data_IF_342528204306
#
_entry.id   IF_342528204306
#
_cell.length_a   1.000
_cell.length_b   1.000
_cell.length_c   1.000
_cell.angle_alpha   90.00
_cell.angle_beta   90.00
_cell.angle_gamma   90.00
#
_symmetry.space_group_name_H-M   'P 1'
#
loop_
_entity.id
_entity.type
_entity.pdbx_description
1 polymer ?
#
# COMPACT_ATOMS: atom_id res chain seq x y z
N UNK A 1 14.72 1.67 27.73
CA UNK A 1 15.56 2.51 28.51
C UNK A 1 14.60 3.35 29.65
N UNK A 2 13.95 3.16 30.70
CA UNK A 2 12.99 4.31 31.33
C UNK A 2 13.46 5.55 31.42
N UNK A 3 13.35 6.89 31.06
CA UNK A 3 13.70 7.87 30.69
C UNK A 3 13.64 8.43 32.33
N UNK A 4 15.05 9.01 32.69
CA UNK A 4 15.35 9.02 33.92
C UNK A 4 14.17 10.55 34.62
N UNK A 5 13.97 10.54 35.65
CA UNK A 5 13.07 11.26 36.68
C UNK A 5 13.84 12.21 37.20
N UNK A 6 13.52 13.56 36.37
CA UNK A 6 14.16 15.05 36.39
C UNK A 6 14.69 15.13 38.01
N UNK A 7 15.46 14.86 38.94
CA UNK A 7 15.76 15.62 40.29
C UNK A 7 14.91 17.03 40.37
N UNK A 8 13.97 17.57 40.68
CA UNK A 8 13.99 18.75 40.46
C UNK A 8 15.03 19.90 41.76
N UNK A 9 15.19 20.98 41.21
CA UNK A 9 16.25 21.81 41.93
C UNK A 9 15.53 22.43 43.78
N UNK A 10 16.67 22.18 44.06
CA UNK A 10 15.72 22.27 46.02
C UNK A 10 15.83 23.29 46.03
N UNK A 11 14.64 24.37 46.43
CA UNK A 11 14.39 25.27 47.07
C UNK A 11 13.71 25.43 48.50
N UNK A 12 15.24 25.73 49.50
CA UNK A 12 14.75 25.95 51.21
C UNK A 12 13.00 26.79 51.13
N UNK A 13 12.54 26.03 52.17
CA UNK A 13 11.26 26.42 52.65
C UNK A 13 11.31 27.91 53.38
N UNK A 14 12.17 28.23 54.04
CA UNK A 14 12.10 29.05 55.00
C UNK A 14 12.08 30.37 53.88
N UNK A 15 13.24 30.56 53.09
CA UNK A 15 13.46 31.29 52.38
C UNK A 15 12.62 31.81 50.84
N UNK A 16 11.56 30.40 50.17
CA UNK A 16 10.70 30.37 49.56
C UNK A 16 9.62 31.20 50.27
N UNK A 17 9.16 30.74 51.45
CA UNK A 17 8.02 31.82 52.51
C UNK A 17 8.32 33.07 53.00
N UNK A 18 9.03 33.51 53.10
CA UNK A 18 10.06 34.91 53.43
C UNK A 18 9.91 35.65 52.18
N UNK A 19 10.38 35.03 50.99
CA UNK A 19 9.90 35.68 49.64
C UNK A 19 9.08 36.03 49.38
N UNK A 20 8.33 35.05 49.10
CA UNK A 20 6.83 34.76 48.41
C UNK A 20 5.83 35.56 49.53
N UNK A 21 5.61 35.13 50.83
CA UNK A 21 4.40 35.73 51.33
C UNK A 21 4.69 36.70 52.36
N UNK A 22 6.38 37.38 52.73
CA UNK A 22 6.58 38.34 53.70
C UNK A 22 7.14 39.56 52.69
N UNK A 23 7.90 39.06 51.77
CA UNK A 23 8.09 39.97 50.45
C UNK A 23 7.75 40.35 49.27
N UNK A 24 6.61 39.52 49.55
CA UNK A 24 5.34 39.55 48.50
C UNK A 24 5.92 39.52 46.84
N UNK A 25 7.01 38.77 46.38
CA UNK A 25 7.26 38.86 45.20
C UNK A 25 6.80 37.97 44.37
N UNK A 26 6.45 38.35 43.01
CA UNK A 26 5.61 37.67 41.93
C UNK A 26 6.10 36.42 41.48
N UNK A 27 5.56 35.09 40.78
CA UNK A 27 6.09 34.35 40.55
C UNK A 27 7.47 34.08 39.67
N UNK A 28 6.95 35.25 39.06
CA UNK A 28 7.69 35.77 37.83
C UNK A 28 9.15 36.21 38.15
N UNK A 29 9.28 37.32 39.33
CA UNK A 29 10.59 37.48 40.08
C UNK A 29 11.16 36.11 40.94
N UNK A 30 9.92 35.21 41.76
CA UNK A 30 11.10 34.30 41.92
C UNK A 30 11.60 33.26 41.24
N UNK A 31 10.76 33.21 39.93
CA UNK A 31 11.51 32.55 38.73
C UNK A 31 13.05 33.07 38.07
N UNK A 32 13.13 34.31 38.17
CA UNK A 32 14.91 34.83 37.88
C UNK A 32 15.63 34.74 39.28
N UNK A 33 14.84 34.61 40.22
CA UNK A 33 15.84 34.69 41.77
C UNK A 33 16.12 33.39 41.48
N UNK A 34 15.48 32.44 41.95
CA UNK A 34 15.78 30.73 42.01
C UNK A 34 16.55 29.72 40.60
N UNK A 35 16.15 31.02 39.17
CA UNK A 35 16.49 30.41 37.98
C UNK A 35 15.97 29.15 37.41
N UNK A 36 15.31 28.95 37.66
CA UNK A 36 13.62 27.64 37.90
C UNK A 36 12.44 28.28 37.32
N UNK A 37 12.35 27.32 36.47
CA UNK A 37 11.13 27.47 35.72
C UNK A 37 9.87 27.63 36.96
N UNK A 38 8.35 28.46 36.22
CA UNK A 38 7.44 28.35 37.05
C UNK A 38 6.91 27.54 37.91
N UNK A 39 6.58 26.33 37.09
CA UNK A 39 6.15 24.68 37.47
C UNK A 39 6.80 24.33 38.82
N UNK A 40 8.42 24.30 39.01
CA UNK A 40 9.09 24.00 40.02
C UNK A 40 9.08 25.04 41.38
N UNK A 41 8.32 26.23 41.07
CA UNK A 41 8.62 27.04 42.78
C UNK A 41 6.71 26.34 42.78
N UNK A 42 5.84 26.24 42.10
CA UNK A 42 4.33 26.43 42.15
C UNK A 42 4.68 24.59 42.90
N UNK A 43 5.54 23.87 42.40
CA UNK A 43 5.59 22.38 43.49
C UNK A 43 6.04 22.55 44.34
N UNK A 44 6.75 23.34 44.39
CA UNK A 44 7.21 23.90 46.16
C UNK A 44 6.52 23.99 46.93
N UNK A 45 6.01 25.21 46.82
CA UNK A 45 4.95 25.77 47.22
C UNK A 45 3.74 24.92 47.89
N UNK A 46 3.27 24.13 47.08
CA UNK A 46 2.33 22.72 47.40
C UNK A 46 2.99 21.84 47.99
N UNK A 47 4.33 21.49 47.97
CA UNK A 47 4.88 20.62 48.62
C UNK A 47 5.19 21.01 50.12
N UNK A 48 5.42 22.54 50.46
CA UNK A 48 5.26 23.33 51.75
C UNK A 48 4.48 23.36 52.25
N UNK A 49 2.88 23.60 51.55
CA UNK A 49 1.83 23.94 52.09
C UNK A 49 1.51 25.29 52.04
N UNK A 50 2.36 26.17 51.76
CA UNK A 50 2.45 27.22 51.61
C UNK A 50 1.39 28.21 50.57
N UNK A 51 0.27 28.34 51.34
CA UNK A 51 -0.83 29.49 50.22
C UNK A 51 -0.70 30.03 49.20
N UNK A 52 -1.33 29.52 48.42
CA UNK A 52 -0.86 30.11 46.99
C UNK A 52 -2.27 31.52 47.05
N UNK A 53 -1.48 32.51 46.44
CA UNK A 53 -2.01 33.81 46.64
C UNK A 53 -2.88 33.19 45.25
N UNK A 54 -4.19 34.00 45.58
CA UNK A 54 -5.10 33.94 44.65
C UNK A 54 -4.65 35.11 42.85
N UNK A 55 -5.13 34.49 41.93
CA UNK A 55 -5.09 35.21 40.78
C UNK A 55 -5.14 36.69 41.25
N UNK A 56 -6.23 37.12 41.43
CA UNK A 56 -6.23 38.62 42.26
C UNK A 56 -5.30 39.74 43.40
N UNK A 57 -4.70 38.40 44.25
CA UNK A 57 -3.64 38.70 45.36
C UNK A 57 -2.55 39.18 44.82
N UNK A 58 -2.18 38.53 43.73
CA UNK A 58 -0.97 38.15 43.01
C UNK A 58 -1.15 39.28 41.68
N UNK A 59 -2.17 39.97 41.85
CA UNK A 59 -2.14 41.24 40.87
C UNK A 59 -2.04 42.71 41.24
N UNK A 60 -2.29 42.73 42.61
CA UNK A 60 -2.21 43.65 43.22
C UNK A 60 -1.75 45.04 43.34
N UNK A 61 -0.01 44.81 42.80
CA UNK A 61 0.29 45.60 42.13
C UNK A 61 0.50 46.39 41.05
N UNK A 62 -0.25 45.71 40.24
CA UNK A 62 -0.97 46.49 38.49
C UNK A 62 -2.34 47.09 39.01
N UNK A 63 -2.18 47.74 39.52
CA UNK A 63 -2.93 49.49 39.31
C UNK A 63 -3.36 49.68 38.36
N UNK A 64 -4.44 49.18 37.33
CA UNK A 64 -4.78 49.95 36.58
C UNK A 64 -4.28 51.86 36.26
N UNK A 65 -3.05 51.82 35.48
CA UNK A 65 -3.42 53.03 34.61
C UNK A 65 -4.63 53.20 34.21
N UNK A 66 -5.46 54.54 34.52
CA UNK A 66 -6.69 55.09 33.70
C UNK A 66 -6.33 55.33 33.45
N UNK A 67 -6.09 55.26 31.73
CA UNK A 67 -5.98 56.23 30.62
C UNK A 67 -7.09 57.17 30.27
N UNK A 68 -6.88 58.47 30.74
CA UNK A 68 -7.59 59.06 30.63
C UNK A 68 -7.92 59.80 29.64
N UNK A 69 -8.41 59.32 28.52
CA UNK A 69 -8.62 60.13 27.19
C UNK A 69 -10.11 60.80 27.19
N UNK A 70 -9.81 62.30 27.16
CA UNK A 70 -11.01 63.19 26.79
C UNK A 70 -11.76 63.03 25.68
N UNK A 71 -12.94 63.44 25.90
CA UNK A 71 -13.76 63.11 24.69
C UNK A 71 -13.62 63.93 23.08
N UNK A 72 -12.99 65.70 23.81
CA UNK A 72 -12.45 65.78 22.46
C UNK A 72 -11.30 65.29 21.71
N UNK A 73 -10.07 64.93 22.66
CA UNK A 73 -9.07 64.28 21.98
C UNK A 73 -9.10 63.27 21.58
N UNK A 74 -10.56 62.03 21.87
CA UNK A 74 -10.48 61.05 21.19
C UNK A 74 -11.10 61.50 19.79
N UNK A 75 -12.13 62.59 19.88
CA UNK A 75 -12.91 62.85 18.62
C UNK A 75 -11.92 63.48 18.01
N UNK A 76 -11.07 64.24 17.83
CA UNK A 76 -10.17 64.79 16.89
C UNK A 76 -8.99 63.66 16.46
N UNK A 77 -9.22 63.08 17.39
CA UNK A 77 -8.15 62.04 16.77
C UNK A 77 -8.60 60.29 15.87
N UNK A 78 -9.52 60.89 16.21
CA UNK A 78 -10.39 59.67 15.39
C UNK A 78 -10.80 60.27 14.15
N UNK A 79 -11.05 61.33 14.26
CA UNK A 79 -11.22 62.09 13.21
C UNK A 79 -10.37 62.17 11.70
N UNK A 80 -8.97 62.22 12.59
CA UNK A 80 -7.95 62.26 11.65
C UNK A 80 -6.88 61.13 11.33
N UNK A 81 -7.75 59.84 12.37
CA UNK A 81 -7.50 58.24 12.03
C UNK A 81 -8.21 57.22 11.56
N UNK A 82 -8.36 57.03 10.85
CA UNK A 82 -9.67 56.30 10.40
C UNK A 82 -9.64 54.61 11.36
N UNK A 83 -8.41 54.27 11.78
CA UNK A 83 -8.19 53.03 12.39
C UNK A 83 -8.15 52.63 13.65
N UNK A 84 -8.38 51.87 13.68
CA UNK A 84 -9.04 51.76 15.81
C UNK A 84 -7.45 50.71 16.32
N UNK A 85 -7.03 50.85 15.38
CA UNK A 85 -5.35 49.84 15.89
C UNK A 85 -4.19 50.46 15.55
N UNK A 86 -4.24 52.07 15.23
CA UNK A 86 -3.76 52.94 15.30
C UNK A 86 -4.00 53.62 16.27
N UNK A 87 -4.81 54.24 16.90
CA UNK A 87 -5.78 54.83 17.62
C UNK A 87 -5.24 53.94 19.22
N UNK A 88 -5.24 53.01 19.06
CA UNK A 88 -4.74 51.77 20.08
C UNK A 88 -2.99 52.26 20.57
N UNK A 89 -2.23 52.15 19.34
CA UNK A 89 -1.27 52.61 19.37
C UNK A 89 -1.25 53.73 19.90
N UNK A 90 -1.59 54.82 19.43
CA UNK A 90 -1.13 56.55 19.46
C UNK A 90 -1.49 56.54 21.11
N UNK A 91 -2.66 55.92 22.01
CA UNK A 91 -3.01 56.06 22.90
C UNK A 91 -2.53 55.47 24.07
N UNK A 92 -1.58 54.20 23.24
CA UNK A 92 -1.20 53.17 24.26
C UNK A 92 -1.75 52.19 25.35
N UNK A 93 -3.17 52.06 24.38
CA UNK A 93 -4.25 51.39 25.36
C UNK A 93 -4.37 50.20 24.45
N UNK A 94 -5.77 49.44 24.87
CA UNK A 94 -6.07 48.47 24.09
C UNK A 94 -7.26 48.54 23.22
N UNK A 95 -6.91 47.68 21.96
CA UNK A 95 -8.22 48.42 20.97
C UNK A 95 -9.55 48.11 21.87
N UNK A 96 -9.80 47.20 22.87
CA UNK A 96 -11.09 46.94 23.28
C UNK A 96 -11.22 48.67 24.55
N UNK A 97 -10.50 48.96 24.71
CA UNK A 97 -10.57 50.41 25.69
C UNK A 97 -11.36 51.80 24.72
N UNK A 98 -10.51 51.87 23.15
CA UNK A 98 -10.85 52.80 22.24
C UNK A 98 -12.10 52.31 22.30
N UNK A 99 -12.40 51.16 21.59
CA UNK A 99 -13.86 50.80 21.20
C UNK A 99 -15.10 51.17 22.05
N UNK A 100 -14.72 51.11 23.76
CA UNK A 100 -15.65 51.73 24.93
C UNK A 100 -15.59 52.80 24.87
N UNK A 101 -14.61 53.54 24.92
CA UNK A 101 -14.76 55.42 24.80
C UNK A 101 -15.24 55.50 23.85
N UNK A 102 -15.27 55.45 22.61
CA UNK A 102 -15.56 55.68 21.56
C UNK A 102 -17.57 55.13 21.75
N UNK A 103 -17.93 54.54 22.59
CA UNK A 103 -19.59 54.16 22.66
C UNK A 103 -19.60 54.86 23.94
N UNK A 104 -18.61 55.32 24.93
CA UNK A 104 -19.14 56.01 26.21
C UNK A 104 -19.57 57.31 25.68
N UNK A 105 -18.30 58.14 24.87
CA UNK A 105 -18.70 59.37 24.23
C UNK A 105 -19.47 59.66 23.07
N UNK A 106 -20.28 58.62 22.50
CA UNK A 106 -21.29 58.55 22.01
C UNK A 106 -20.72 59.22 20.19
N UNK A 107 -19.30 58.73 20.32
CA UNK A 107 -18.35 58.93 18.99
C UNK A 107 -18.74 58.05 17.60
N UNK A 108 -19.49 58.06 16.68
CA UNK A 108 -20.11 57.06 15.93
C UNK A 108 -18.58 55.96 15.37
N UNK A 109 -18.70 54.59 16.00
CA UNK A 109 -18.03 53.88 15.04
C UNK A 109 -18.68 53.29 14.03
N UNK A 110 -18.27 53.00 12.49
CA UNK A 110 -19.17 52.78 11.21
C UNK A 110 -19.31 50.67 11.89
N UNK A 111 -20.02 50.64 12.51
CA UNK A 111 -20.14 49.49 12.46
C UNK A 111 -21.80 49.29 13.37
N UNK A 112 -22.54 50.36 13.21
CA UNK A 112 -24.17 50.22 13.53
C UNK A 112 -25.06 49.92 12.57
N UNK A 113 -23.90 50.06 11.35
CA UNK A 113 -25.55 50.08 10.25
C UNK A 113 -25.04 49.10 8.86
N UNK A 114 -24.57 47.78 9.63
CA UNK A 114 -24.88 46.87 8.64
C UNK A 114 -26.48 46.68 8.76
N UNK A 115 -26.26 46.88 7.02
CA UNK A 115 -27.86 46.79 6.72
C UNK A 115 -28.16 45.53 7.13
N UNK A 116 -29.54 44.98 8.14
CA UNK A 116 -30.08 43.65 8.06
C UNK A 116 -30.43 43.03 6.87
N UNK A 117 -29.51 42.06 6.27
CA UNK A 117 -29.98 41.56 5.22
C UNK A 117 -30.73 40.59 5.61
N UNK A 118 -32.43 40.82 5.15
CA UNK A 118 -33.30 39.82 5.64
C UNK A 118 -33.76 38.75 4.30
N UNK A 119 -33.44 37.32 4.48
CA UNK A 119 -34.26 36.96 3.87
C UNK A 119 -36.11 36.70 3.92
N UNK A 120 -36.39 36.70 2.58
CA UNK A 120 -38.05 36.81 3.35
C UNK A 120 -38.54 35.13 3.52
N UNK A 121 -39.07 34.68 4.71
CA UNK A 121 -39.74 33.24 4.95
C UNK A 121 -40.28 32.87 3.85
N UNK A 122 -40.86 33.56 2.74
CA UNK A 122 -41.81 32.07 1.72
C UNK A 122 -40.43 31.96 1.00
N UNK A 123 -39.52 32.84 0.81
CA UNK A 123 -37.75 32.41 -0.23
C UNK A 123 -37.69 31.55 0.99
N UNK A 124 -37.20 31.43 2.09
CA UNK A 124 -36.26 30.62 3.07
C UNK A 124 -36.85 29.07 2.83
N UNK A 125 -38.42 29.06 2.42
CA UNK A 125 -38.80 27.99 2.97
C UNK A 125 -39.40 27.16 1.58
N UNK A 126 -39.20 27.91 0.64
CA UNK A 126 -38.86 27.09 -1.17
C UNK A 126 -37.17 26.58 -0.79
N UNK A 127 -36.41 27.63 -0.59
CA UNK A 127 -34.97 26.81 -0.97
C UNK A 127 -34.99 25.31 -0.08
N UNK A 128 -35.57 25.99 1.40
CA UNK A 128 -35.29 24.88 2.78
C UNK A 128 -36.08 23.46 2.61
N UNK A 129 -37.13 23.85 2.16
CA UNK A 129 -38.61 22.98 2.25
C UNK A 129 -38.80 22.02 1.06
N UNK A 130 -38.65 23.13 -0.18
CA UNK A 130 -38.88 22.97 -1.52
C UNK A 130 -37.71 21.84 -2.15
N UNK A 131 -36.39 23.35 -2.17
CA UNK A 131 -35.40 22.73 -2.61
C UNK A 131 -34.55 21.61 -2.24
N UNK A 132 -35.17 21.78 -1.10
CA UNK A 132 -34.43 20.56 -0.08
C UNK A 132 -32.51 21.24 0.25
N UNK A 133 -32.51 22.50 -0.23
CA UNK A 133 -31.01 23.22 -0.34
C UNK A 133 -30.35 22.96 1.53
N UNK A 134 -29.21 22.90 2.17
CA UNK A 134 -28.52 22.70 3.08
C UNK A 134 -28.83 24.62 4.05
N UNK A 135 -28.76 24.21 5.02
CA UNK A 135 -28.57 25.87 5.74
C UNK A 135 -26.68 26.38 4.83
N UNK A 136 -26.04 25.30 4.90
CA UNK A 136 -25.16 25.98 4.20
C UNK A 136 -24.96 26.58 2.65
N UNK A 137 -25.93 25.65 1.79
CA UNK A 137 -25.98 26.28 0.42
C UNK A 137 -26.70 27.44 0.51
N UNK A 138 -27.06 27.66 1.60
CA UNK A 138 -28.31 28.52 1.13
C UNK A 138 -27.35 29.88 2.23
N UNK A 139 -26.56 29.85 2.90
CA UNK A 139 -26.01 31.02 3.23
C UNK A 139 -24.48 31.29 2.69
N UNK A 140 -24.47 30.35 1.78
CA UNK A 140 -23.66 30.92 0.44
C UNK A 140 -24.23 31.60 -0.55
N UNK A 141 -25.40 31.05 -0.96
CA UNK A 141 -26.15 31.62 -1.95
C UNK A 141 -26.88 33.50 -1.82
N UNK A 142 -26.89 33.50 -0.46
CA UNK A 142 -26.77 34.91 0.59
C UNK A 142 -25.73 35.67 0.71
N UNK A 143 -24.68 34.89 0.62
CA UNK A 143 -23.32 35.46 1.00
C UNK A 143 -22.98 36.10 2.49
N UNK A 144 -23.98 35.27 3.59
CA UNK A 144 -24.41 35.05 4.46
C UNK A 144 -23.77 34.03 6.07
N UNK A 145 -23.28 33.89 7.21
CA UNK A 145 -23.44 32.86 8.11
C UNK A 145 -24.06 32.22 7.97
N UNK A 146 -23.24 31.15 8.18
CA UNK A 146 -24.41 29.82 7.92
C UNK A 146 -25.38 29.65 9.47
N UNK A 147 -24.75 30.14 10.55
CA UNK A 147 -25.87 30.45 12.02
C UNK A 147 -26.95 31.94 11.45
N UNK A 148 -26.74 33.07 10.86
CA UNK A 148 -27.81 33.60 10.43
C UNK A 148 -28.88 32.94 9.97
N UNK A 149 -28.95 31.96 9.13
CA UNK A 149 -30.12 30.82 8.66
C UNK A 149 -30.28 30.41 9.57
N UNK A 150 -29.45 29.43 10.92
CA UNK A 150 -30.26 28.90 11.42
C UNK A 150 -31.10 30.32 12.54
N UNK A 151 -30.54 31.06 12.81
CA UNK A 151 -31.37 31.94 13.68
C UNK A 151 -32.69 32.23 12.91
N UNK A 152 -32.79 32.41 11.40
CA UNK A 152 -34.27 32.41 10.58
C UNK A 152 -34.89 31.41 10.69
N UNK A 153 -34.40 30.18 10.66
CA UNK A 153 -35.11 28.66 10.99
C UNK A 153 -35.85 28.78 12.14
N UNK A 154 -35.05 28.89 12.88
CA UNK A 154 -35.98 29.56 14.29
C UNK A 154 -36.66 30.60 14.23
N UNK A 155 -36.71 31.69 13.84
CA UNK A 155 -37.63 32.68 13.93
C UNK A 155 -38.44 32.46 13.35
N UNK A 156 -38.23 31.77 11.95
CA UNK A 156 -39.71 31.26 11.24
C UNK A 156 -40.51 29.51 12.00
N UNK A 157 -40.50 29.32 13.09
CA UNK A 157 -40.35 28.21 13.59
C UNK A 157 -40.20 26.84 12.94
N UNK A 158 -39.38 26.99 11.73
CA UNK A 158 -38.89 25.68 10.67
C UNK A 158 -38.16 25.01 11.46
N UNK A 159 -38.94 23.27 11.91
CA UNK A 159 -38.20 22.29 12.44
C UNK A 159 -36.81 22.21 11.54
N UNK A 160 -35.74 21.94 12.33
CA UNK A 160 -34.67 21.47 12.20
C UNK A 160 -34.51 19.89 11.02
N UNK A 161 -34.15 19.76 9.56
CA UNK A 161 -34.67 18.72 9.32
C UNK A 161 -33.37 17.89 10.25
N UNK A 162 -33.63 16.62 10.10
CA UNK A 162 -32.69 15.46 10.46
C UNK A 162 -31.43 15.04 9.28
N UNK A 163 -30.75 14.24 9.97
CA UNK A 163 -29.82 14.37 9.08
C UNK A 163 -30.01 12.67 8.14
N UNK A 164 -31.41 12.66 7.82
CA UNK A 164 -31.24 11.75 6.80
C UNK A 164 -32.65 12.32 5.56
N UNK A 165 -32.82 13.72 5.75
CA UNK A 165 -33.67 14.66 4.39
C UNK A 165 -32.54 15.43 4.14
N UNK A 166 -31.24 16.03 3.97
CA UNK A 166 -30.63 16.14 2.75
C UNK A 166 -30.64 15.76 2.16
N UNK A 167 -30.32 15.93 0.78
CA UNK A 167 -30.56 15.08 -0.72
C UNK A 167 -29.22 15.29 -0.18
N UNK A 168 -28.75 14.12 -0.11
CA UNK A 168 -27.20 13.30 -0.21
C UNK A 168 -27.71 12.57 -1.24
N UNK A 169 -26.75 12.65 -2.32
CA UNK A 169 -26.65 11.90 -3.49
C UNK A 169 -26.36 10.70 -3.18
N UNK A 170 -26.92 9.78 -2.51
CA UNK A 170 -26.47 8.54 -1.58
C UNK A 170 -26.92 7.63 -3.37
N UNK A 171 -25.83 6.55 -3.02
CA UNK A 171 -25.97 5.35 -4.02
C UNK A 171 -27.02 4.02 -3.10
N UNK A 172 -27.70 4.28 -4.64
CA UNK A 172 -28.08 2.75 -4.28
C UNK A 172 -27.45 1.80 -4.40
N UNK A 173 -28.05 0.50 -3.96
CA UNK A 173 -27.29 -1.28 -3.70
C UNK A 173 -27.16 -1.32 -5.07
N UNK A 174 -27.91 -1.49 -5.71
CA UNK A 174 -27.51 -1.89 -7.60
C UNK A 174 -26.69 -1.29 -8.46
N UNK A 175 -26.74 0.15 -8.07
CA UNK A 175 -25.16 1.16 -8.48
C UNK A 175 -24.42 0.79 -7.65
N UNK A 176 -24.08 0.19 -6.52
CA UNK A 176 -22.75 0.18 -6.05
C UNK A 176 -22.57 -1.36 -6.23
N UNK A 177 -23.62 -2.49 -6.79
CA UNK A 177 -22.86 -3.52 -7.06
C UNK A 177 -22.51 -3.90 -8.66
N UNK A 178 -22.91 -2.72 -9.51
CA UNK A 178 -22.38 -2.93 -10.91
C UNK A 178 -21.17 -1.64 -10.96
N UNK A 179 -21.10 -0.79 -10.02
CA UNK A 179 -19.81 0.24 -9.94
C UNK A 179 -18.61 -0.50 -9.39
N UNK A 180 -19.07 -0.82 -8.21
CA UNK A 180 -18.19 -1.68 -7.59
C UNK A 180 -17.74 -3.09 -7.58
N UNK A 181 -18.60 -3.80 -7.49
CA UNK A 181 -18.60 -5.02 -8.14
C UNK A 181 -18.03 -5.58 -9.27
N UNK A 182 -19.06 -4.73 -10.41
CA UNK A 182 -18.86 -5.13 -11.94
C UNK A 182 -17.87 -4.59 -12.53
N UNK A 183 -17.60 -3.13 -12.27
CA UNK A 183 -16.62 -2.40 -13.10
C UNK A 183 -15.89 -2.13 -12.43
N UNK A 184 -15.14 -2.64 -10.69
CA UNK A 184 -14.59 -3.06 -10.12
C UNK A 184 -13.66 -1.45 -9.60
N UNK A 185 -14.85 -0.49 -10.08
CA UNK A 185 -14.16 0.92 -9.40
C UNK A 185 -13.74 0.88 -7.94
N UNK A 186 -12.73 2.01 -8.13
CA UNK A 186 -12.13 1.88 -6.49
C UNK A 186 -13.13 3.17 -5.99
N UNK A 187 -13.63 3.11 -4.47
CA UNK A 187 -14.53 4.33 -3.86
C UNK A 187 -14.04 5.91 -4.24
N UNK A 188 -12.65 6.05 -4.40
CA UNK A 188 -12.10 7.32 -5.26
C UNK A 188 -12.30 8.02 -7.17
N UNK A 189 -12.52 6.89 -7.15
CA UNK A 189 -12.89 6.47 -8.61
C UNK A 189 -14.47 6.59 -9.21
N UNK A 190 -15.46 5.95 -8.55
CA UNK A 190 -16.61 6.09 -7.83
C UNK A 190 -16.96 7.64 -7.27
N UNK A 191 -16.18 8.23 -6.43
CA UNK A 191 -16.15 10.34 -5.91
C UNK A 191 -16.20 10.29 -7.10
N UNK A 192 -14.91 10.56 -7.56
CA UNK A 192 -14.82 11.58 -9.15
C UNK A 192 -15.37 11.51 -10.37
N UNK A 193 -16.42 10.07 -10.76
CA UNK A 193 -17.07 9.86 -11.79
C UNK A 193 -18.26 9.93 -11.56
N UNK A 194 -19.15 9.77 -10.20
CA UNK A 194 -20.51 10.10 -9.87
C UNK A 194 -21.03 10.83 -8.87
N UNK A 195 -19.72 11.58 -7.89
CA UNK A 195 -20.33 12.59 -7.52
C UNK A 195 -20.57 12.08 -6.02
N UNK A 196 -20.39 10.77 -5.52
CA UNK A 196 -20.76 10.15 -4.44
C UNK A 196 -19.43 9.92 -3.30
N UNK A 197 -19.61 10.98 -2.48
CA UNK A 197 -18.82 11.17 -1.23
C UNK A 197 -18.16 9.60 -1.00
N UNK A 198 -16.83 9.44 -0.78
CA UNK A 198 -15.98 8.28 -0.67
C UNK A 198 -16.50 7.26 0.61
N UNK A 199 -16.97 8.65 1.82
CA UNK A 199 -17.19 7.96 3.07
C UNK A 199 -18.67 7.74 3.20
N UNK A 200 -19.55 7.84 2.31
CA UNK A 200 -20.68 7.53 1.87
C UNK A 200 -21.03 6.40 1.28
N UNK A 201 -19.94 6.05 -0.03
CA UNK A 201 -19.76 4.85 -0.23
C UNK A 201 -19.73 3.76 0.07
N UNK A 202 -18.20 4.12 0.81
CA UNK A 202 -18.55 3.14 1.98
C UNK A 202 -18.94 2.53 3.20
N UNK A 203 -19.60 3.41 3.77
CA UNK A 203 -20.71 3.20 4.81
C UNK A 203 -21.55 2.27 3.77
N UNK A 204 -22.42 2.79 2.96
CA UNK A 204 -23.05 2.44 2.14
C UNK A 204 -23.22 0.79 1.63
N UNK A 205 -21.55 0.35 1.17
CA UNK A 205 -20.95 -0.60 0.82
C UNK A 205 -21.36 -2.14 2.21
N UNK A 206 -21.08 -1.30 3.31
CA UNK A 206 -21.29 -1.94 4.47
C UNK A 206 -22.92 -2.22 4.88
N UNK A 207 -23.31 -1.39 4.49
CA UNK A 207 -25.01 -0.83 5.36
C UNK A 207 -24.95 -2.34 4.01
N UNK A 208 -25.14 -2.20 3.14
CA UNK A 208 -25.83 -3.49 1.86
C UNK A 208 -25.54 -4.73 2.41
N UNK A 209 -24.61 -5.03 2.91
CA UNK A 209 -23.61 -6.14 3.08
C UNK A 209 -23.17 -6.81 1.65
N UNK A 210 -22.39 -5.58 1.15
CA UNK A 210 -21.36 -5.76 0.18
C UNK A 210 -20.13 -5.81 0.78
N UNK A 211 -19.17 -6.91 0.35
CA UNK A 211 -18.01 -7.69 0.96
C UNK A 211 -16.87 -6.33 0.59
N UNK A 212 -16.14 -5.75 1.37
CA UNK A 212 -15.15 -4.60 0.96
C UNK A 212 -14.19 -5.65 0.59
N UNK A 213 -13.68 -4.54 -0.62
CA UNK A 213 -11.99 -5.35 -1.09
C UNK A 213 -11.18 -4.82 0.18
N UNK A 214 -10.74 -5.99 -0.12
CA UNK A 214 -8.80 -5.86 0.90
C UNK A 214 -8.47 -4.42 0.32
N UNK A 215 -7.18 -4.54 0.86
CA UNK A 215 -6.05 -3.48 0.79
C UNK A 215 -5.32 -3.84 -0.18
N UNK A 216 -4.57 -5.24 -0.59
CA UNK A 216 -3.94 -6.06 -1.79
C UNK A 216 -5.30 -5.69 -3.07
N UNK A 217 -6.34 -6.13 -3.25
CA UNK A 217 -7.38 -6.30 -3.75
C UNK A 217 -7.68 -4.40 -4.28
N UNK A 218 -7.59 -3.73 -3.46
CA UNK A 218 -7.92 -2.34 -3.90
C UNK A 218 -6.69 -1.70 -4.93
N UNK A 219 -5.13 -2.04 -4.67
CA UNK A 219 -4.06 -1.52 -4.69
C UNK A 219 -3.83 -2.32 -6.45
N UNK A 220 -4.31 -3.70 -6.55
CA UNK A 220 -4.11 -3.80 -8.05
C UNK A 220 -4.33 -3.27 -9.32
N UNK A 221 -3.53 -2.63 -9.93
CA UNK A 221 -3.48 -1.73 -10.63
C UNK A 221 -3.59 -1.83 -11.97
N UNK A 222 -2.68 -3.45 -12.27
CA UNK A 222 -3.15 -3.71 -13.58
C UNK A 222 -4.42 -5.07 -13.80
N UNK A 223 -4.99 -5.01 -14.77
CA UNK A 223 -5.75 -5.97 -15.60
C UNK A 223 -5.03 -7.82 -14.70
N UNK A 224 -5.80 -8.25 -14.64
CA UNK A 224 -5.36 -9.64 -14.58
C UNK A 224 -6.67 -10.91 -15.51
N UNK A 225 -5.94 -11.67 -16.13
CA UNK A 225 -7.31 -12.50 -16.26
C UNK A 225 -6.63 -13.98 -15.76
N UNK A 226 -7.81 -14.46 -15.76
CA UNK A 226 -7.98 -16.19 -14.68
C UNK A 226 -7.51 -17.25 -15.44
N UNK A 227 -6.39 -17.83 -15.08
CA UNK A 227 -6.21 -19.65 -16.17
C UNK A 227 -7.59 -20.33 -16.54
N UNK A 228 -6.93 -20.10 -18.37
CA UNK A 228 -8.31 -20.48 -18.74
C UNK A 228 -7.72 -22.11 -19.57
N UNK A 229 -6.51 -22.48 -19.64
CA UNK A 229 -6.07 -23.66 -20.57
C UNK A 229 -6.64 -24.62 -19.93
N UNK A 230 -6.31 -26.24 -20.93
CA UNK A 230 -6.57 -26.93 -20.15
C UNK A 230 -5.85 -27.84 -19.23
N UNK A 231 -5.87 -29.07 -19.21
CA UNK A 231 -4.97 -29.47 -17.79
C UNK A 231 -3.29 -29.75 -18.39
N UNK A 232 -3.24 -30.02 -19.37
CA UNK A 232 -2.23 -30.46 -20.07
C UNK A 232 -0.80 -29.36 -20.02
N UNK A 233 -1.67 -27.86 -20.33
CA UNK A 233 -1.01 -26.48 -20.33
C UNK A 233 -0.74 -26.69 -18.48
N UNK A 234 -1.67 -26.60 -17.94
CA UNK A 234 -1.42 -26.57 -16.31
C UNK A 234 -0.48 -27.38 -15.82
N UNK A 235 -0.70 -28.44 -16.42
CA UNK A 235 0.63 -29.71 -15.90
C UNK A 235 1.80 -29.26 -16.22
N UNK A 236 2.44 -29.29 -17.50
CA UNK A 236 3.38 -28.09 -18.31
C UNK A 236 3.85 -27.13 -17.18
N UNK A 237 3.31 -26.11 -16.66
CA UNK A 237 3.52 -25.29 -16.00
C UNK A 237 3.85 -25.68 -14.47
N UNK A 238 3.52 -26.76 -13.94
CA UNK A 238 3.88 -27.12 -12.90
C UNK A 238 5.04 -28.00 -13.08
N UNK A 239 5.15 -28.91 -14.51
CA UNK A 239 6.42 -29.40 -14.51
C UNK A 239 7.53 -28.19 -14.20
N UNK A 240 7.42 -27.32 -15.45
CA UNK A 240 8.03 -26.02 -15.64
C UNK A 240 8.40 -25.25 -14.36
N UNK A 241 7.79 -24.93 -12.83
CA UNK A 241 8.34 -24.55 -12.02
C UNK A 241 8.63 -25.43 -11.25
N UNK A 242 8.71 -26.50 -10.86
CA UNK A 242 9.49 -27.20 -10.65
C UNK A 242 10.89 -27.00 -10.80
N UNK A 243 11.64 -26.79 -11.89
CA UNK A 243 12.84 -26.71 -11.81
C UNK A 243 13.18 -24.82 -11.63
N UNK A 244 12.44 -24.02 -12.72
CA UNK A 244 13.31 -22.28 -12.52
C UNK A 244 12.46 -21.49 -12.33
N UNK A 245 10.51 -21.69 -11.78
CA UNK A 245 10.08 -20.91 -11.18
C UNK A 245 10.28 -20.74 -9.83
N UNK A 246 10.25 -18.97 -9.22
CA UNK A 246 9.66 -19.20 -7.93
C UNK A 246 8.59 -18.48 -7.86
N UNK A 247 7.66 -19.51 -6.57
CA UNK A 247 5.85 -18.51 -7.10
C UNK A 247 5.96 -18.65 -5.35
N UNK A 248 5.38 -17.19 -5.08
CA UNK A 248 4.72 -17.02 -3.84
C UNK A 248 3.33 -16.13 -3.95
N UNK A 249 2.49 -16.33 -3.16
CA UNK A 249 1.43 -15.61 -2.72
C UNK A 249 1.48 -14.22 -1.94
N UNK A 250 1.00 -13.27 -2.52
CA UNK A 250 1.22 -12.10 -2.12
C UNK A 250 -0.01 -11.08 -1.84
N UNK A 251 -0.81 -11.45 -0.94
CA UNK A 251 -2.34 -10.62 -0.92
C UNK A 251 -2.83 -11.32 -1.44
N UNK A 252 -3.77 -10.64 -2.67
CA UNK A 252 -4.68 -11.10 -4.21
C UNK A 252 -3.55 -11.84 -5.01
N UNK A 253 -2.60 -11.71 -5.03
CA UNK A 253 -1.67 -12.18 -6.26
C UNK A 253 -0.74 -13.38 -6.21
N UNK A 254 -0.72 -14.26 -7.22
CA UNK A 254 0.22 -15.39 -7.52
C UNK A 254 1.44 -14.50 -8.22
N UNK A 255 2.86 -14.17 -7.07
CA UNK A 255 4.01 -13.33 -7.95
C UNK A 255 5.15 -14.94 -8.65
N UNK A 256 5.08 -14.74 -9.62
CA UNK A 256 5.89 -16.19 -10.20
C UNK A 256 7.18 -15.05 -10.61
N UNK A 257 8.34 -15.86 -10.64
CA UNK A 257 9.75 -15.13 -10.92
C UNK A 257 10.86 -15.64 -10.69
N UNK A 258 11.87 -15.74 -11.85
CA UNK A 258 12.76 -16.19 -12.16
C UNK A 258 13.81 -14.96 -12.95
N UNK A 259 15.22 -15.82 -12.60
CA UNK A 259 16.52 -15.27 -12.83
C UNK A 259 16.96 -15.96 -14.37
N UNK A 260 17.35 -15.28 -15.03
CA UNK A 260 17.96 -16.18 -16.87
C UNK A 260 19.18 -15.34 -17.12
N UNK A 261 20.18 -15.71 -17.56
CA UNK A 261 20.71 -15.09 -18.73
C UNK A 261 20.72 -15.57 -19.86
N UNK A 262 19.96 -16.60 -20.10
CA UNK A 262 19.45 -16.88 -21.56
C UNK A 262 18.26 -16.48 -21.93
N UNK A 263 18.29 -15.44 -23.50
CA UNK A 263 17.05 -14.60 -24.09
C UNK A 263 16.03 -15.78 -24.27
N UNK A 264 16.25 -16.43 -24.97
CA UNK A 264 15.20 -17.80 -25.35
C UNK A 264 14.15 -18.39 -23.82
N UNK A 265 14.66 -18.11 -23.08
CA UNK A 265 14.24 -18.20 -21.33
C UNK A 265 13.71 -17.25 -20.96
N UNK A 266 14.08 -16.04 -21.10
CA UNK A 266 13.51 -14.58 -20.85
C UNK A 266 12.04 -14.64 -21.87
N UNK A 267 12.43 -14.89 -23.07
CA UNK A 267 10.73 -14.95 -24.15
C UNK A 267 9.91 -16.31 -23.76
N UNK A 268 10.33 -17.31 -23.42
CA UNK A 268 9.39 -18.30 -22.75
C UNK A 268 8.48 -17.65 -21.57
N UNK A 269 9.35 -17.41 -20.51
CA UNK A 269 8.50 -16.91 -19.34
C UNK A 269 7.21 -15.70 -19.72
N UNK A 270 7.91 -14.77 -20.76
CA UNK A 270 6.97 -13.70 -21.09
C UNK A 270 5.88 -14.30 -21.97
N UNK A 271 6.19 -15.56 -22.74
CA UNK A 271 4.95 -15.43 -23.44
C UNK A 271 3.85 -16.73 -22.55
N UNK A 272 4.24 -17.52 -21.66
CA UNK A 272 3.79 -18.13 -20.81
C UNK A 272 2.46 -17.83 -19.97
N UNK A 273 2.92 -15.77 -19.51
CA UNK A 273 2.57 -15.22 -18.34
C UNK A 273 2.15 -14.01 -18.68
N UNK A 274 2.55 -13.34 -20.38
CA UNK A 274 1.82 -11.83 -20.79
C UNK A 274 0.68 -12.35 -20.68
N UNK A 275 -0.42 -13.06 -21.29
CA UNK A 275 -1.17 -13.11 -21.46
C UNK A 275 -2.74 -13.10 -20.29
N UNK A 276 -1.78 -13.54 -19.18
CA UNK A 276 -2.58 -13.41 -17.90
C UNK A 276 -2.61 -12.10 -16.62
N UNK A 277 -0.98 -11.82 -16.82
CA UNK A 277 -0.90 -10.23 -16.24
C UNK A 277 0.32 -9.63 -16.75
N UNK A 278 0.50 -8.66 -15.69
CA UNK A 278 1.77 -8.09 -16.07
C UNK A 278 3.06 -9.25 -16.17
N UNK A 279 3.92 -8.45 -16.34
CA UNK A 279 5.16 -9.54 -16.62
C UNK A 279 6.50 -8.07 -16.67
N UNK A 280 6.97 -8.09 -15.53
CA UNK A 280 8.25 -6.99 -14.99
C UNK A 280 9.37 -7.80 -15.95
N UNK A 281 10.52 -6.94 -16.29
CA UNK A 281 11.89 -7.30 -16.73
C UNK A 281 12.59 -6.00 -15.96
N UNK A 282 13.21 -7.17 -15.16
CA UNK A 282 14.77 -5.97 -14.27
C UNK A 282 15.49 -5.35 -15.81
N UNK A 283 16.37 -5.06 -15.70
CA UNK A 283 17.57 -3.79 -16.15
C UNK A 283 18.52 -4.99 -16.10
N UNK A 284 18.98 -5.71 -16.98
CA UNK A 284 20.30 -6.35 -17.12
C UNK A 284 20.92 -5.63 -16.20
N UNK A 285 21.64 -6.92 -15.26
CA UNK A 285 22.82 -7.12 -14.07
C UNK A 285 24.15 -7.91 -14.20
N UNK A 286 25.17 -7.35 -13.67
CA UNK A 286 26.35 -8.04 -14.03
C UNK A 286 26.23 -8.85 -12.32
N UNK A 287 25.90 -10.15 -13.05
CA UNK A 287 26.48 -11.15 -11.73
C UNK A 287 28.14 -11.49 -11.39
N UNK A 288 27.93 -11.39 -10.03
CA UNK A 288 29.59 -12.00 -9.38
C UNK A 288 30.64 -12.89 -10.61
N UNK A 289 30.03 -13.19 -11.43
CA UNK A 289 31.09 -14.51 -12.63
C UNK A 289 30.72 -13.92 -13.94
N UNK A 290 30.75 -12.63 -14.19
CA UNK A 290 30.94 -11.54 -15.05
C UNK A 290 29.56 -11.75 -16.13
N UNK A 291 28.63 -12.51 -15.95
CA UNK A 291 27.49 -12.77 -17.28
C UNK A 291 26.37 -11.78 -16.40
N UNK A 292 25.82 -11.51 -17.07
CA UNK A 292 24.67 -10.61 -17.81
C UNK A 292 23.65 -11.23 -16.82
N UNK A 293 22.98 -10.70 -16.14
CA UNK A 293 21.39 -11.66 -15.65
C UNK A 293 19.82 -10.40 -15.97
N UNK A 294 18.94 -11.22 -15.96
CA UNK A 294 17.83 -10.29 -15.80
C UNK A 294 16.80 -11.10 -15.25
N UNK A 295 15.96 -10.31 -14.31
CA UNK A 295 15.09 -10.75 -13.11
C UNK A 295 14.15 -10.28 -14.16
N UNK A 296 13.01 -11.86 -14.16
CA UNK A 296 11.95 -11.58 -15.11
C UNK A 296 10.34 -11.50 -13.17
N UNK A 297 9.94 -11.32 -13.66
CA UNK A 297 8.40 -11.24 -12.63
C UNK A 297 7.14 -11.63 -13.40
N UNK A 298 6.24 -11.90 -13.24
CA UNK A 298 4.99 -11.96 -13.57
C UNK A 298 4.09 -12.16 -12.05
N UNK A 299 2.55 -11.09 -12.13
CA UNK A 299 1.96 -11.30 -11.41
C UNK A 299 0.54 -11.47 -11.68
N UNK A 300 0.07 -12.79 -11.16
CA UNK A 300 -1.16 -13.04 -11.69
C UNK A 300 -2.11 -13.19 -10.84
N UNK A 301 -3.16 -13.70 -11.11
CA UNK A 301 -4.54 -13.38 -10.18
C UNK A 301 -4.82 -14.83 -9.31
N UNK A 302 -5.14 -15.43 -8.34
CA UNK A 302 -5.17 -16.46 -7.50
C UNK A 302 -5.29 -18.00 -8.48
N UNK A 303 -6.38 -17.51 -9.42
CA UNK A 303 -6.39 -19.42 -10.60
C UNK A 303 -4.89 -19.85 -10.65
N UNK A 304 -4.06 -18.97 -10.13
CA UNK A 304 -2.34 -19.85 -10.51
C UNK A 304 -2.30 -20.17 -9.01
N UNK A 305 -2.52 -20.41 -7.94
CA UNK A 305 -2.64 -21.32 -6.96
C UNK A 305 -1.98 -22.40 -7.18
N UNK A 306 -2.43 -23.20 -8.18
CA UNK A 306 -2.00 -24.89 -8.16
C UNK A 306 -0.31 -24.24 -8.57
N UNK A 307 0.29 -23.47 -8.84
CA UNK A 307 1.94 -23.61 -8.86
C UNK A 307 2.46 -23.42 -7.42
N UNK A 308 1.62 -23.08 -5.99
CA UNK A 308 1.95 -22.50 -4.88
C UNK A 308 2.59 -24.11 -4.21
N UNK A 309 1.81 -25.31 -4.29
CA UNK A 309 2.34 -26.28 -3.96
C UNK A 309 3.58 -26.67 -4.22
N UNK A 310 4.86 -27.32 -3.73
CA UNK A 310 6.23 -28.20 -3.82
C UNK A 310 6.21 -29.18 -3.76
N UNK A 311 4.97 -29.92 -3.65
CA UNK A 311 4.86 -31.26 -3.31
C UNK A 311 3.28 -31.83 -3.61
N UNK A 312 3.19 -33.37 -3.68
CA UNK A 312 2.09 -34.06 -4.13
C UNK A 312 1.61 -33.68 -5.41
N UNK A 313 2.48 -34.23 -6.43
CA UNK A 313 1.90 -34.58 -7.71
C UNK A 313 1.84 -35.88 -8.27
N UNK A 314 1.51 -36.60 -7.23
CA UNK A 314 1.45 -38.14 -7.71
C UNK A 314 0.28 -38.49 -9.01
N UNK A 315 -0.97 -37.31 -8.53
CA UNK A 315 -1.85 -37.29 -9.57
C UNK A 315 -1.74 -36.97 -10.93
N UNK A 316 -0.15 -35.76 -11.45
CA UNK A 316 0.00 -35.58 -12.13
C UNK A 316 1.12 -36.50 -12.96
N UNK A 317 1.26 -37.17 -12.35
CA UNK A 317 2.43 -38.73 -12.95
C UNK A 317 1.65 -39.61 -12.99
N UNK A 318 0.05 -39.54 -12.94
CA UNK A 318 -0.29 -40.76 -12.73
C UNK A 318 -1.07 -40.80 -14.31
N UNK A 319 -0.59 -40.74 -15.24
CA UNK A 319 -1.82 -40.62 -16.54
C UNK A 319 -0.50 -40.68 -17.55
N UNK A 320 0.07 -40.89 -18.81
CA UNK A 320 0.67 -41.22 -19.96
C UNK A 320 1.05 -39.51 -20.60
N UNK A 321 -0.12 -38.82 -20.58
CA UNK A 321 -0.14 -38.27 -21.25
C UNK A 321 0.19 -36.84 -20.43
N UNK A 322 -0.32 -36.69 -19.13
CA UNK A 322 0.12 -35.68 -18.19
C UNK A 322 1.27 -35.67 -17.48
N UNK A 323 1.87 -37.14 -17.67
CA UNK A 323 3.10 -37.75 -17.34
C UNK A 323 4.30 -36.51 -18.51
N UNK A 324 3.81 -36.86 -19.71
CA UNK A 324 5.08 -36.11 -20.59
C UNK A 324 4.84 -34.53 -20.89
N UNK A 325 3.68 -34.22 -20.49
CA UNK A 325 3.38 -32.84 -20.52
C UNK A 325 4.13 -32.20 -19.36
N UNK A 326 4.20 -32.80 -18.21
CA UNK A 326 4.65 -32.29 -16.87
C UNK A 326 6.21 -32.75 -16.98
N UNK A 327 6.70 -33.61 -17.91
CA UNK A 327 8.31 -34.03 -18.08
C UNK A 327 8.70 -32.55 -19.04
N UNK A 328 7.71 -32.40 -20.13
CA UNK A 328 8.48 -31.41 -21.05
C UNK A 328 8.52 -30.33 -20.24
N UNK A 329 7.57 -29.69 -19.45
CA UNK A 329 7.65 -28.46 -18.67
C UNK A 329 8.94 -28.55 -17.80
N UNK A 330 9.04 -29.58 -17.38
CA UNK A 330 10.48 -30.01 -16.57
C UNK A 330 11.64 -29.74 -17.51
N UNK A 331 11.31 -30.49 -18.40
CA UNK A 331 12.85 -30.21 -18.99
C UNK A 331 13.25 -28.93 -20.08
N UNK A 332 11.91 -28.39 -20.52
CA UNK A 332 12.13 -26.49 -20.12
C UNK A 332 13.32 -25.95 -19.52
N UNK A 333 12.30 -26.77 -18.07
CA UNK A 333 13.48 -25.35 -17.40
C UNK A 333 14.63 -26.56 -16.42
N UNK A 334 14.92 -27.46 -16.30
CA UNK A 334 15.93 -28.20 -15.78
C UNK A 334 16.86 -29.27 -16.58
N UNK A 335 16.19 -29.18 -17.94
CA UNK A 335 16.68 -30.27 -19.26
C UNK A 335 18.18 -29.99 -19.91
N UNK A 336 18.93 -31.30 -20.37
CA UNK A 336 19.82 -30.66 -21.24
C UNK A 336 19.92 -31.71 -22.33
N UNK A 337 19.76 -31.51 -23.63
CA UNK A 337 19.89 -31.94 -24.46
C UNK A 337 21.07 -31.28 -25.30
N UNK A 338 21.59 -32.64 -26.14
CA UNK A 338 23.16 -32.22 -26.59
C UNK A 338 24.17 -33.11 -27.17
N UNK A 339 24.73 -33.18 -27.44
CA UNK A 339 26.09 -34.44 -28.41
C UNK A 339 26.96 -34.10 -27.11
N UNK A 340 27.31 -35.60 -26.81
CA UNK A 340 28.72 -35.77 -25.67
C UNK A 340 29.24 -36.63 -26.57
N UNK A 341 30.56 -36.28 -26.78
CA UNK A 341 31.67 -37.88 -27.12
C UNK A 341 30.64 -38.15 -28.86
N UNK A 342 30.58 -37.08 -29.31
CA UNK A 342 30.16 -37.28 -30.43
C UNK A 342 28.57 -38.14 -30.60
N UNK A 343 27.63 -38.61 -29.61
CA UNK A 343 26.54 -38.97 -29.26
C UNK A 343 25.40 -38.12 -28.97
N UNK A 344 24.14 -38.38 -29.42
CA UNK A 344 23.03 -37.71 -28.17
C UNK A 344 22.75 -38.03 -27.27
N UNK A 345 22.98 -36.53 -26.43
CA UNK A 345 22.44 -37.25 -24.75
C UNK A 345 21.17 -36.52 -24.64
N UNK A 346 20.82 -37.43 -23.85
CA UNK A 346 19.70 -36.48 -22.70
C UNK A 346 19.90 -36.92 -21.32
N UNK A 347 19.84 -35.06 -20.18
CA UNK A 347 20.32 -35.28 -18.91
C UNK A 347 18.76 -34.39 -18.30
N UNK A 348 18.42 -34.74 -17.15
CA UNK A 348 17.43 -33.85 -16.17
C UNK A 348 18.24 -33.70 -14.86
N UNK A 349 18.67 -32.80 -14.33
CA UNK A 349 19.33 -32.33 -13.33
C UNK A 349 18.47 -32.01 -11.77
N UNK A 350 18.19 -32.30 -10.29
CA UNK A 350 17.69 -31.88 -9.57
C UNK A 350 18.63 -32.11 -8.44
N UNK A 351 18.07 -30.90 -7.44
CA UNK A 351 17.94 -31.42 -5.88
C UNK A 351 17.50 -32.89 -5.74
N UNK A 352 15.88 -32.70 -5.73
CA UNK A 352 15.27 -33.57 -5.61
C UNK A 352 14.96 -35.16 -5.78
N UNK A 353 15.72 -35.59 -5.55
CA UNK A 353 16.29 -37.38 -5.88
C UNK A 353 14.58 -38.34 -5.79
N UNK A 354 13.54 -37.55 -5.12
CA UNK A 354 12.66 -38.53 -4.75
C UNK A 354 11.78 -38.13 -6.37
N UNK A 355 11.74 -36.59 -6.69
CA UNK A 355 11.11 -36.45 -7.67
C UNK A 355 11.71 -37.15 -9.21
N UNK A 356 13.06 -37.04 -9.45
CA UNK A 356 14.15 -37.66 -10.50
C UNK A 356 13.46 -39.09 -10.17
N UNK A 357 13.41 -40.08 -9.13
CA UNK A 357 13.09 -41.78 -8.95
C UNK A 357 11.74 -42.15 -9.69
N UNK A 358 10.75 -40.66 -9.07
CA UNK A 358 9.65 -41.06 -9.77
C UNK A 358 9.41 -40.65 -11.20
N UNK A 359 10.42 -39.74 -11.64
CA UNK A 359 9.99 -39.70 -13.34
C UNK A 359 11.24 -41.04 -13.90
N UNK A 360 12.10 -41.66 -13.32
CA UNK A 360 12.85 -42.48 -14.06
C UNK A 360 11.40 -44.04 -14.00
N UNK A 361 10.37 -44.48 -12.57
CA UNK A 361 9.44 -45.08 -12.93
C UNK A 361 8.44 -45.41 -13.76
N UNK A 362 8.15 -43.77 -14.08
CA UNK A 362 7.27 -43.29 -15.20
C UNK A 362 8.02 -43.34 -16.81
N UNK A 363 9.29 -42.86 -16.86
CA UNK A 363 9.34 -43.67 -18.24
C UNK A 363 9.69 -44.53 -18.36
N UNK A 364 10.32 -45.87 -17.09
CA UNK A 364 9.94 -47.23 -17.75
C UNK A 364 8.63 -47.76 -17.76
N UNK A 365 7.73 -47.02 -16.95
CA UNK A 365 6.55 -47.44 -17.21
C UNK A 365 5.43 -47.24 -18.30
N UNK A 366 5.45 -45.97 -18.79
CA UNK A 366 5.10 -45.53 -20.08
C UNK A 366 5.00 -45.64 -21.18
N UNK A 367 6.90 -45.04 -21.48
CA UNK A 367 7.71 -45.20 -22.61
C UNK A 367 8.36 -46.12 -22.18
N UNK A 368 8.51 -47.51 -22.03
CA UNK A 368 9.59 -48.35 -21.89
C UNK A 368 11.44 -47.93 -21.81
N UNK A 369 11.39 -46.46 -21.45
CA UNK A 369 12.30 -46.40 -21.28
C UNK A 369 13.49 -46.56 -19.87
N UNK A 370 14.69 -47.01 -20.06
CA UNK A 370 15.69 -47.23 -19.38
C UNK A 370 16.48 -45.99 -19.26
N UNK A 371 16.35 -45.27 -17.46
CA UNK A 371 17.21 -44.00 -17.10
C UNK A 371 18.32 -44.39 -16.03
N UNK A 372 19.01 -43.74 -15.99
CA UNK A 372 20.26 -44.00 -14.62
C UNK A 372 19.73 -42.81 -14.13
N UNK A 373 20.34 -42.99 -13.03
CA UNK A 373 20.53 -41.97 -11.81
C UNK A 373 21.59 -41.45 -11.26
N UNK A 374 22.65 -40.79 -11.44
CA UNK A 374 23.95 -40.74 -10.30
C UNK A 374 24.10 -39.86 -9.90
N UNK A 375 25.21 -39.60 -8.81
CA UNK A 375 25.17 -38.53 -7.97
C UNK A 375 26.24 -37.71 -8.15
N UNK A 376 26.23 -36.45 -8.69
CA UNK A 376 27.06 -35.49 -8.70
C UNK A 376 27.81 -35.26 -7.16
N UNK A 377 29.01 -35.26 -6.75
CA UNK A 377 29.27 -35.16 -5.47
C UNK A 377 29.46 -33.76 -5.28
N UNK A 378 28.75 -32.77 -5.44
CA UNK A 378 28.69 -31.11 -5.32
C UNK A 378 29.06 -30.35 -3.86
N UNK A 379 28.28 -31.42 -3.11
CA UNK A 379 28.73 -30.76 -1.27
C UNK A 379 30.24 -31.20 -1.18
N UNK A 380 31.47 -31.20 -1.71
CA UNK A 380 32.56 -30.68 -1.75
C UNK A 380 33.19 -29.76 -2.54
N UNK A 381 32.44 -29.17 -3.26
CA UNK A 381 32.97 -28.04 -4.07
C UNK A 381 32.55 -26.89 -3.71
N UNK A 382 33.05 -25.42 -3.93
CA UNK A 382 32.83 -24.38 -3.45
C UNK A 382 31.85 -24.01 -5.04
N UNK A 383 31.10 -23.04 -5.66
CA UNK A 383 30.58 -22.51 -6.94
C UNK A 383 31.54 -21.46 -7.15
N UNK A 384 31.47 -21.48 -8.57
CA UNK A 384 32.31 -20.36 -9.25
C UNK A 384 31.78 -18.97 -8.37
N UNK A 385 31.05 -19.12 -7.67
CA UNK A 385 30.61 -17.21 -6.68
C UNK A 385 30.95 -17.70 -5.66
N UNK A 386 31.30 -18.52 -5.24
CA UNK A 386 31.78 -18.60 -3.35
C UNK A 386 30.70 -18.97 -2.89
N UNK A 387 29.60 -19.88 -3.44
CA UNK A 387 28.79 -20.48 -2.36
C UNK A 387 28.79 -21.76 -2.36
N UNK A 388 29.17 -22.59 -1.22
CA UNK A 388 29.25 -23.94 -1.16
C UNK A 388 28.43 -24.54 -1.76
N UNK A 389 27.88 -25.64 -1.95
CA UNK A 389 26.66 -26.75 -2.40
C UNK A 389 26.33 -26.96 -1.16
N UNK A 390 24.48 -27.00 -1.08
CA UNK A 390 23.90 -27.36 0.46
C UNK A 390 23.39 -28.76 0.65
N UNK A 391 23.45 -29.46 -0.32
CA UNK A 391 22.99 -30.75 -0.95
C UNK A 391 23.54 -31.28 -1.88
N UNK A 392 23.62 -32.64 -2.27
CA UNK A 392 23.68 -33.44 -3.32
C UNK A 392 23.16 -32.89 -4.55
N UNK A 393 23.36 -32.73 -5.49
CA UNK A 393 22.71 -33.02 -7.06
C UNK A 393 23.11 -33.76 -7.88
N UNK A 394 21.79 -34.32 -7.99
CA UNK A 394 21.58 -35.74 -9.23
C UNK A 394 20.90 -35.36 -10.22
N UNK A 395 21.36 -36.53 -11.16
CA UNK A 395 21.94 -36.32 -12.88
C UNK A 395 20.43 -37.68 -13.23
N UNK A 396 19.75 -37.27 -13.89
CA UNK A 396 19.06 -38.71 -14.71
C UNK A 396 19.56 -38.20 -16.31
N UNK A 397 19.95 -39.87 -16.64
CA UNK A 397 20.70 -39.44 -18.20
C UNK A 397 20.08 -40.83 -18.81
N UNK A 398 19.95 -40.44 -19.88
CA UNK A 398 19.62 -40.99 -21.53
C UNK A 398 20.43 -41.20 -22.50
N UNK A 399 21.10 -41.88 -23.26
CA UNK A 399 21.85 -42.42 -23.79
C UNK A 399 21.89 -42.99 -25.32
N UNK A 400 20.59 -44.06 -24.61
CA UNK A 400 20.20 -44.85 -25.89
C UNK A 400 19.15 -44.36 -27.17
N UNK A 401 19.89 -44.58 -28.20
CA UNK A 401 19.35 -43.80 -29.40
C UNK A 401 18.03 -44.21 -29.68
N UNK A 402 17.42 -45.41 -29.63
CA UNK A 402 15.94 -45.54 -29.26
C UNK A 402 14.97 -45.15 -28.40
N UNK A 403 15.66 -45.13 -26.92
CA UNK A 403 15.21 -44.13 -25.84
C UNK A 403 14.55 -43.12 -25.99
N UNK A 404 15.99 -42.57 -26.81
CA UNK A 404 16.24 -40.98 -26.76
C UNK A 404 14.70 -40.34 -27.84
N UNK A 405 14.73 -41.03 -28.72
CA UNK A 405 13.58 -40.89 -29.95
C UNK A 405 12.29 -41.41 -29.52
N UNK A 406 12.27 -42.03 -28.43
CA UNK A 406 10.58 -42.71 -28.37
C UNK A 406 10.55 -41.55 -27.19
N UNK A 407 11.68 -40.64 -25.91
CA UNK A 407 11.71 -40.01 -25.61
C UNK A 407 11.13 -38.60 -26.31
N UNK A 408 11.74 -37.80 -27.17
CA UNK A 408 11.34 -36.57 -27.80
C UNK A 408 9.95 -36.30 -28.53
N UNK A 409 9.70 -37.85 -29.31
CA UNK A 409 8.68 -38.15 -29.94
C UNK A 409 7.17 -37.80 -29.18
N UNK A 410 7.70 -38.26 -27.85
CA UNK A 410 6.41 -37.90 -26.27
C UNK A 410 6.49 -36.62 -25.93
N UNK A 411 7.51 -36.10 -25.87
CA UNK A 411 7.62 -34.90 -24.73
C UNK A 411 7.55 -33.33 -26.32
N UNK A 412 8.04 -33.23 -26.97
CA UNK A 412 8.01 -32.42 -28.28
C UNK A 412 6.61 -31.14 -28.59
N UNK A 413 6.04 -32.12 -28.80
CA UNK A 413 4.73 -31.41 -28.62
C UNK A 413 3.88 -30.76 -27.55
N UNK A 414 4.78 -31.11 -26.36
CA UNK A 414 4.25 -30.30 -25.01
C UNK A 414 5.48 -29.08 -24.92
N UNK A 415 6.72 -29.40 -25.02
CA UNK A 415 7.82 -27.98 -25.23
C UNK A 415 7.21 -26.40 -25.92
N UNK A 416 7.98 -26.01 -25.33
CA UNK A 416 7.83 -24.65 -25.74
C UNK A 416 9.42 -23.81 -25.82
N UNK A 417 10.12 -24.19 -25.02
CA UNK A 417 11.77 -23.59 -24.91
C UNK A 417 12.40 -23.73 -26.58
N UNK A 418 12.60 -22.44 -27.40
CA UNK A 418 13.15 -22.71 -28.65
C UNK A 418 14.14 -23.51 -28.91
N UNK A 419 15.34 -23.16 -27.40
CA UNK A 419 16.68 -23.60 -27.51
C UNK A 419 16.55 -25.35 -26.99
N UNK A 420 15.73 -25.62 -26.55
CA UNK A 420 15.66 -27.01 -26.62
C UNK A 420 15.18 -28.08 -27.69
N UNK A 421 13.76 -27.39 -28.27
CA UNK A 421 13.62 -28.33 -30.04
C UNK A 421 14.26 -28.08 -30.82
N UNK A 422 15.36 -26.80 -30.58
CA UNK A 422 16.70 -26.86 -31.63
C UNK A 422 17.45 -27.36 -31.18
N UNK A 423 17.65 -28.22 -29.78
CA UNK A 423 18.94 -29.10 -29.48
C UNK A 423 18.07 -30.94 -29.75
N UNK A 424 16.76 -30.74 -29.43
CA UNK A 424 15.99 -31.74 -30.32
C UNK A 424 16.60 -32.33 -31.48
N UNK A 425 16.42 -31.29 -32.33
CA UNK A 425 16.71 -31.14 -33.85
C UNK A 425 17.79 -31.53 -34.19
N UNK A 426 19.09 -31.18 -33.51
CA UNK A 426 20.51 -31.24 -33.01
C UNK A 426 20.94 -33.58 -33.37
N UNK A 427 19.83 -33.46 -31.92
CA UNK A 427 20.10 -34.71 -31.44
C UNK A 427 19.42 -36.18 -32.49
N UNK A 428 18.51 -35.17 -32.93
CA UNK A 428 17.85 -36.41 -33.83
C UNK A 428 18.76 -36.56 -34.97
N UNK A 429 19.34 -35.61 -35.66
CA UNK A 429 20.37 -35.26 -36.78
C UNK A 429 21.49 -36.43 -36.54
N UNK A 430 21.82 -36.31 -35.48
CA UNK A 430 23.33 -37.14 -34.92
C UNK A 430 22.89 -38.11 -35.05
N UNK A 431 21.68 -38.84 -34.47
CA UNK A 431 21.27 -39.92 -34.32
C UNK A 431 21.38 -40.73 -35.73
N UNK A 432 20.55 -39.83 -36.67
CA UNK A 432 20.42 -40.31 -38.40
C UNK A 432 22.24 -40.58 -38.92
N UNK A 433 22.61 -39.66 -38.64
CA UNK A 433 23.88 -39.75 -39.48
C UNK A 433 24.87 -40.59 -38.60
N UNK A 434 24.87 -41.08 -37.28
CA UNK A 434 25.53 -42.28 -36.90
C UNK A 434 24.76 -43.29 -37.16
N UNK A 435 23.67 -43.58 -37.66
CA UNK A 435 22.99 -44.64 -38.09
C UNK A 435 23.49 -45.04 -39.45
N UNK A 436 23.53 -43.74 -40.08
CA UNK A 436 23.61 -44.22 -41.28
C UNK A 436 25.41 -44.52 -41.89
N UNK A 437 26.22 -44.33 -40.77
CA UNK A 437 27.90 -44.39 -40.55
C UNK A 437 28.03 -45.31 -39.71
N UNK A 438 27.63 -46.19 -38.90
CA UNK A 438 27.76 -47.06 -38.19
C UNK A 438 26.47 -48.12 -38.71
N UNK A 439 25.82 -48.35 -39.11
CA UNK A 439 24.26 -48.87 -39.29
C UNK A 439 23.30 -49.31 -38.15
N UNK A 440 22.56 -49.98 -38.38
CA UNK A 440 21.07 -49.83 -37.80
C UNK A 440 21.87 -51.33 -36.42
N UNK A 441 22.90 -50.94 -35.80
CA UNK A 441 23.48 -51.83 -34.41
C UNK A 441 22.11 -51.37 -33.50
N UNK A 442 21.76 -52.42 -33.02
CA UNK A 442 20.78 -52.87 -32.22
C UNK A 442 19.47 -52.07 -32.35
N UNK A 443 18.48 -52.57 -32.93
CA UNK A 443 17.30 -51.86 -33.25
C UNK A 443 16.16 -52.27 -32.22
#
# INVERSE_FOLDING_TARGET
MKSDKRRKYFIDKYELRKLYQKDKLSMNQLKEIFKCSRGTIQFWLKKYKIKIRILNEANKTSRKHSIIITKDELQSAYNNCKSISKLSKQFNCKNCTIIKRLRDYDITHKFSNCRRFIIPKDKLVKLYITQKLTTFEIADLFGCSQAKIWKLLKKYNLKSRKSKDYHSNIPTKDILIKLYLNKKLSTWKIEKFYGYKRGTVHRKLKDYGIKLRSSSESHIIYKRKSFDKDIYEKVYLIGFRLGDLRVRKTGETIKTDCASTKPAQIELIKSLFNEYGRVWISEPRLRKDGKICVNIEAFLDLSFDFLLPKDNYDYILADKITFTSFLAGFTDAEGHIGIHEGQAVYSLGNYNIKLLKKIKLQLLHYLNIKSYIHKSEMTKYIRKGGYPYNSDYYQLTLSKKRDLLTLFDNIERFMKHEDKLNDIKEARNNIQERNEKFGYINM
#
